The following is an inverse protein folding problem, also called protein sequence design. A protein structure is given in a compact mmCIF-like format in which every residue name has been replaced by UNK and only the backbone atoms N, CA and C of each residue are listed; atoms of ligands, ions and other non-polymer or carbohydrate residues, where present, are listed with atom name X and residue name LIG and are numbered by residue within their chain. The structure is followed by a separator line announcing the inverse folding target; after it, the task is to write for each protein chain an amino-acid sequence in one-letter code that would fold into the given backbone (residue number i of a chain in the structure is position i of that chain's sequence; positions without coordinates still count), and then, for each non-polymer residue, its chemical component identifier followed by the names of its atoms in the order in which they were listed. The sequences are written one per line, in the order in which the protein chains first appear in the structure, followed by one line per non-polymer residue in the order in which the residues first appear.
data_IF_618897089027
#
_entry.id   IF_618897089027
#
_cell.length_a   1.000
_cell.length_b   1.000
_cell.length_c   1.000
_cell.angle_alpha   90.00
_cell.angle_beta   90.00
_cell.angle_gamma   90.00
#
_symmetry.space_group_name_H-M   'P 1'
#
loop_
_entity.id
_entity.type
_entity.pdbx_description
1 polymer ?
#
# COMPACT_ATOMS: atom_id res chain seq x y z
N UNK A 1 13.44 8.18 9.65
CA UNK A 1 13.88 9.48 8.48
C UNK A 1 13.48 9.10 7.15
N UNK A 2 12.54 9.56 7.16
CA UNK A 2 12.03 9.16 5.32
C UNK A 2 13.03 9.85 4.38
N UNK A 3 13.50 8.49 3.25
CA UNK A 3 14.18 8.23 2.92
C UNK A 3 14.05 8.57 1.51
N UNK A 4 12.55 8.97 0.51
CA UNK A 4 12.45 8.68 -0.73
C UNK A 4 11.50 10.09 -0.72
N UNK A 5 11.76 11.16 -1.73
CA UNK A 5 10.37 11.85 -1.98
C UNK A 5 10.12 12.01 -3.65
N UNK A 6 9.23 13.11 -3.74
CA UNK A 6 8.87 12.82 -5.11
C UNK A 6 9.98 13.64 -6.29
N UNK A 7 9.65 12.66 -7.41
CA UNK A 7 10.56 12.38 -8.65
C UNK A 7 11.94 11.27 -8.07
N UNK A 8 11.36 11.08 -7.00
CA UNK A 8 12.53 9.65 -7.00
C UNK A 8 12.56 8.37 -7.71
N UNK A 9 13.15 7.73 -8.02
CA UNK A 9 12.62 6.29 -8.47
C UNK A 9 12.39 5.31 -7.50
N UNK A 10 10.86 4.58 -7.22
CA UNK A 10 10.70 4.09 -6.37
C UNK A 10 11.52 2.71 -6.18
N UNK A 11 11.89 2.65 -4.77
CA UNK A 11 12.68 1.64 -4.29
C UNK A 11 12.61 0.27 -4.93
N UNK A 12 13.83 -0.28 -5.67
CA UNK A 12 13.86 -1.53 -5.74
C UNK A 12 13.92 -3.11 -4.84
N UNK A 13 12.37 -3.40 -4.11
CA UNK A 13 12.32 -4.23 -3.43
C UNK A 13 11.34 -5.03 -4.23
N UNK A 14 11.73 -6.43 -3.19
CA UNK A 14 10.98 -7.82 -3.31
C UNK A 14 9.53 -8.43 -2.14
N UNK A 15 8.69 -8.42 -3.17
CA UNK A 15 7.13 -8.26 -1.98
C UNK A 15 6.91 -10.23 -2.07
N UNK A 16 5.85 -10.10 -1.23
CA UNK A 16 5.48 -11.51 -1.25
C UNK A 16 3.80 -11.45 -1.39
N UNK A 17 3.27 -12.45 -2.56
CA UNK A 17 1.94 -12.46 -2.90
C UNK A 17 1.80 -14.22 -3.09
N UNK A 18 0.58 -14.53 -2.80
CA UNK A 18 -0.06 -15.47 -3.29
C UNK A 18 -0.01 -16.00 -4.13
N UNK A 19 -0.10 -17.60 -5.07
CA UNK A 19 -0.06 -17.85 -6.83
C UNK A 19 -0.51 -18.79 -6.12
N UNK A 20 -1.83 -19.03 -6.39
CA UNK A 20 -2.51 -20.64 -6.13
C UNK A 20 -2.23 -21.19 -4.70
N UNK A 21 -2.30 -19.89 -3.85
CA UNK A 21 -2.11 -20.64 -2.39
C UNK A 21 -0.64 -21.04 -2.12
N UNK A 22 0.37 -20.66 -2.80
CA UNK A 22 1.87 -21.28 -2.30
C UNK A 22 2.67 -19.46 -2.36
N UNK A 23 3.26 -18.94 -1.31
CA UNK A 23 4.25 -17.60 -1.64
C UNK A 23 4.84 -17.68 -2.78
N UNK A 24 4.45 -16.59 -3.27
CA UNK A 24 5.84 -16.45 -4.48
C UNK A 24 6.19 -14.72 -3.82
N UNK A 25 7.86 -14.33 -4.67
CA UNK A 25 8.05 -13.09 -4.89
C UNK A 25 7.61 -12.24 -5.94
N UNK A 26 7.14 -10.95 -5.96
CA UNK A 26 7.02 -10.00 -7.05
C UNK A 26 8.29 -9.04 -6.78
N UNK A 27 8.97 -8.36 -8.08
CA UNK A 27 9.36 -6.64 -7.59
C UNK A 27 8.89 -6.26 -7.48
N UNK A 28 9.61 -4.72 -7.65
CA UNK A 28 8.80 -3.73 -7.74
C UNK A 28 8.38 -3.32 -9.46
N UNK A 29 9.88 -3.58 -10.21
CA UNK A 29 9.49 -3.85 -11.24
C UNK A 29 8.45 -4.27 -11.95
N UNK A 30 8.32 -5.12 -11.95
CA UNK A 30 6.97 -6.05 -11.78
C UNK A 30 5.73 -5.58 -12.12
N UNK A 31 5.81 -4.46 -10.78
CA UNK A 31 4.66 -3.90 -10.28
C UNK A 31 4.20 -2.61 -11.57
N UNK A 32 5.35 -1.85 -11.31
CA UNK A 32 5.36 -0.51 -11.53
C UNK A 32 5.55 -0.27 -13.20
N UNK A 33 6.22 -1.26 -13.91
CA UNK A 33 7.22 -1.26 -15.29
C UNK A 33 5.57 -0.54 -16.08
N UNK A 34 5.75 0.68 -16.68
CA UNK A 34 4.81 0.98 -17.71
C UNK A 34 3.30 1.35 -17.40
N UNK A 35 3.03 1.08 -15.90
CA UNK A 35 1.57 1.49 -15.15
C UNK A 35 1.82 2.40 -14.37
N UNK A 36 0.55 3.28 -14.50
CA UNK A 36 0.15 4.03 -13.39
C UNK A 36 -0.06 3.51 -11.77
N UNK A 37 0.29 3.28 -11.29
CA UNK A 37 -0.05 2.50 -9.68
C UNK A 37 -0.63 3.62 -8.39
N UNK A 38 -1.40 2.75 -7.98
CA UNK A 38 -1.22 3.32 -6.56
C UNK A 38 -1.29 2.81 -5.30
N UNK A 39 0.11 2.87 -4.85
CA UNK A 39 0.34 2.22 -3.23
C UNK A 39 -0.09 2.62 -2.06
N UNK A 40 -0.94 2.13 -1.39
CA UNK A 40 -1.43 2.55 -0.22
C UNK A 40 -1.19 1.31 0.54
N UNK A 41 -0.39 1.77 1.68
CA UNK A 41 0.13 1.25 3.22
C UNK A 41 -0.91 1.13 4.09
N UNK A 42 -0.61 0.07 4.99
CA UNK A 42 -1.38 0.29 6.20
C UNK A 42 -0.50 -0.24 7.31
N UNK A 43 -0.73 -0.27 8.34
CA UNK A 43 0.08 -0.56 9.61
C UNK A 43 -0.04 -2.31 10.02
N UNK A 44 -1.74 -2.59 9.80
CA UNK A 44 -1.99 -4.10 9.48
C UNK A 44 -3.30 -3.94 8.93
N UNK A 45 -3.19 -5.24 8.55
CA UNK A 45 -4.51 -6.05 7.98
C UNK A 45 -5.04 -6.34 9.21
N UNK A 46 -6.49 -6.46 8.73
CA UNK A 46 -7.52 -6.52 10.22
C UNK A 46 -7.60 -5.16 11.21
N UNK A 47 -6.61 -4.54 11.37
CA UNK A 47 -7.13 -3.72 12.28
C UNK A 47 -7.97 -2.57 11.99
N UNK A 48 -8.68 -1.31 13.08
CA UNK A 48 -10.01 -0.91 12.85
C UNK A 48 -9.55 0.00 11.70
N UNK A 49 -9.55 0.59 11.66
CA UNK A 49 -9.21 1.80 10.47
C UNK A 49 -8.77 1.20 9.43
N UNK A 50 -7.33 0.32 9.51
CA UNK A 50 -7.71 0.01 7.82
C UNK A 50 -8.46 -0.91 7.40
N UNK A 51 -9.12 -1.45 8.41
CA UNK A 51 -9.84 -2.54 7.44
C UNK A 51 -11.72 -1.77 7.28
N UNK A 52 -12.00 -1.12 8.79
CA UNK A 52 -13.32 -0.22 8.56
C UNK A 52 -13.01 0.88 7.96
N UNK A 53 -12.68 1.72 7.84
CA UNK A 53 -12.56 2.86 6.46
C UNK A 53 -11.17 3.03 5.47
N UNK A 54 -9.87 2.59 5.80
CA UNK A 54 -9.15 2.88 4.60
C UNK A 54 -9.21 1.97 3.16
N UNK A 55 -9.18 1.02 3.58
CA UNK A 55 -9.50 -0.17 2.36
C UNK A 55 -10.73 0.17 1.82
N UNK A 56 -12.07 0.10 2.68
CA UNK A 56 -13.30 0.15 2.35
C UNK A 56 -13.46 1.74 1.19
N UNK A 57 -12.92 2.76 1.18
CA UNK A 57 -12.95 4.32 1.05
C UNK A 57 -12.29 3.70 -1.10
N UNK A 58 -10.98 3.02 -0.74
CA UNK A 58 -10.50 2.82 -1.87
C UNK A 58 -11.24 1.85 -3.28
N UNK A 59 -11.62 0.87 -1.98
CA UNK A 59 -12.88 -0.37 -3.16
C UNK A 59 -13.97 0.62 -3.67
N UNK A 60 -14.62 1.51 -3.03
CA UNK A 60 -15.52 2.17 -3.37
C UNK A 60 -15.10 3.41 -4.45
N UNK A 61 -14.46 3.76 -4.39
CA UNK A 61 -14.04 4.81 -5.41
C UNK A 61 -13.22 3.99 -6.53
N UNK A 62 -12.40 2.54 -6.71
CA UNK A 62 -12.22 2.14 -7.23
C UNK A 62 -12.22 2.64 -9.21
N UNK A 63 -13.69 2.38 -9.53
CA UNK A 63 -13.90 2.69 -11.03
C UNK A 63 -13.21 4.32 -11.49
N UNK A 64 -13.75 5.43 -9.93
CA UNK A 64 -13.03 6.83 -10.58
C UNK A 64 -11.48 6.73 -10.54
N UNK A 65 -10.45 6.00 -9.81
CA UNK A 65 -9.32 6.24 -9.93
C UNK A 65 -8.82 5.26 -11.70
N UNK A 66 -9.81 4.29 -11.79
CA UNK A 66 -9.46 3.77 -13.47
C UNK A 66 -10.02 4.97 -14.38
N UNK A 67 -11.10 5.59 -14.07
CA UNK A 67 -10.81 6.58 -15.22
C UNK A 67 -10.24 8.05 -15.20
N UNK A 68 -9.30 8.07 -13.76
CA UNK A 68 -8.04 8.88 -13.87
C UNK A 68 -6.73 8.54 -15.07
N UNK A 69 -6.82 6.99 -14.98
CA UNK A 69 -5.90 6.67 -15.51
C UNK A 69 -5.23 5.67 -14.78
N UNK A 70 -5.32 5.34 -13.68
CA UNK A 70 -4.77 4.86 -12.74
C UNK A 70 -4.83 2.95 -13.36
N UNK A 71 -4.26 2.20 -13.58
CA UNK A 71 -3.97 1.32 -13.53
C UNK A 71 -4.52 -0.27 -12.62
N UNK A 72 -3.75 -0.01 -11.43
CA UNK A 72 -3.93 -0.83 -10.36
C UNK A 72 -4.45 -0.42 -8.85
N UNK A 73 -4.44 -0.65 -7.69
CA UNK A 73 -4.13 -0.06 -6.68
C UNK A 73 -3.71 -1.29 -5.86
N UNK A 74 -2.65 -1.27 -5.34
CA UNK A 74 -2.08 -2.41 -4.41
C UNK A 74 -2.04 -1.42 -2.71
N UNK A 75 -2.67 -2.75 -1.43
CA UNK A 75 -2.67 -2.21 -1.02
C UNK A 75 -1.04 -2.89 0.10
N UNK A 76 -0.12 -2.22 0.72
CA UNK A 76 1.01 -3.04 1.43
C UNK A 76 0.65 -2.90 2.95
N UNK A 77 1.30 -4.17 3.46
CA UNK A 77 1.77 -3.89 5.07
C UNK A 77 3.12 -5.25 5.38
N UNK A 78 3.29 -4.95 6.64
CA UNK A 78 4.23 -5.61 6.46
C UNK A 78 3.49 -6.83 7.39
N UNK A 79 2.24 -7.65 6.92
CA UNK A 79 2.06 -8.68 7.27
C UNK A 79 2.45 -9.52 6.54
N UNK A 80 2.48 -11.19 6.78
CA UNK A 80 2.73 -11.93 5.78
C UNK A 80 2.04 -12.07 4.45
N UNK A 81 2.38 -13.00 3.45
CA UNK A 81 1.28 -13.10 2.49
C UNK A 81 -0.07 -13.76 2.33
N UNK A 82 -0.40 -14.84 3.69
CA UNK A 82 -1.04 -15.78 3.97
C UNK A 82 -2.21 -14.39 4.58
N UNK A 83 -2.11 -13.22 5.60
CA UNK A 83 -2.96 -12.91 6.08
C UNK A 83 -3.33 -11.72 5.09
N UNK A 84 -2.32 -11.24 4.65
CA UNK A 84 -2.70 -10.30 3.26
C UNK A 84 -3.89 -10.52 2.26
N UNK A 85 -3.48 -11.70 2.14
CA UNK A 85 -4.90 -12.24 1.09
C UNK A 85 -5.91 -13.06 1.46
N UNK A 86 -6.15 -13.32 2.90
CA UNK A 86 -7.31 -13.26 3.29
C UNK A 86 -7.81 -12.30 4.06
N UNK A 87 -7.14 -11.31 4.24
CA UNK A 87 -7.47 -9.98 4.09
C UNK A 87 -8.53 -9.14 3.34
N UNK A 88 -7.43 -8.97 2.18
CA UNK A 88 -8.19 -8.50 0.67
C UNK A 88 -9.60 -9.28 0.13
N UNK A 89 -9.22 -10.83 0.45
CA UNK A 89 -10.66 -11.76 0.12
C UNK A 89 -11.42 -11.27 0.81
N UNK A 90 -11.33 -10.90 2.07
CA UNK A 90 -12.39 -10.68 2.91
C UNK A 90 -13.49 -10.01 2.38
N UNK A 91 -13.11 -9.00 1.17
CA UNK A 91 -13.97 -8.07 0.97
C UNK A 91 -14.84 -8.23 -0.23
N UNK A 92 -16.25 -8.49 -0.21
CA UNK A 92 -16.46 -9.17 -1.62
C UNK A 92 -16.93 -7.76 -2.83
N UNK A 93 -16.91 -8.35 -4.16
CA UNK A 93 -16.65 -7.73 -5.26
C UNK A 93 -15.39 -6.27 -5.07
N UNK A 94 -13.95 -6.55 -4.26
CA UNK A 94 -12.92 -5.83 -4.69
C UNK A 94 -12.05 -6.40 -5.57
N UNK A 95 -11.40 -5.19 -6.28
CA UNK A 95 -10.76 -5.19 -7.35
C UNK A 95 -9.00 -4.76 -6.87
N UNK A 96 -9.02 -4.28 -5.60
CA UNK A 96 -7.34 -3.78 -5.02
C UNK A 96 -7.10 -5.39 -4.79
N UNK A 97 -5.43 -5.06 -5.11
CA UNK A 97 -4.22 -6.32 -5.39
C UNK A 97 -4.07 -6.06 -4.08
N UNK A 98 -3.34 -6.41 -3.48
CA UNK A 98 -2.10 -6.82 -2.06
C UNK A 98 -0.42 -6.87 -2.52
N UNK A 99 0.07 -7.11 -1.70
CA UNK A 99 1.65 -7.02 -1.06
C UNK A 99 1.91 -7.38 0.13
N UNK A 100 2.72 -8.00 0.18
CA UNK A 100 3.30 -8.30 1.54
C UNK A 100 4.98 -7.76 2.05
N UNK A 101 4.93 -6.98 2.43
CA UNK A 101 6.63 -6.08 3.14
C UNK A 101 6.73 -7.17 4.23
N UNK A 102 6.62 -8.78 3.99
CA UNK A 102 7.37 -9.36 5.29
C UNK A 102 8.31 -9.25 5.23
N UNK A 103 9.47 -9.30 4.30
CA UNK A 103 10.90 -8.73 5.24
C UNK A 103 11.16 -7.97 5.12
N UNK A 104 10.12 -6.80 5.89
CA UNK A 104 10.30 -5.31 5.39
C UNK A 104 11.36 -4.14 4.89
N UNK A 105 11.49 -4.84 3.44
CA UNK A 105 12.23 -4.33 2.38
C UNK A 105 11.82 -3.01 1.92
N UNK A 106 10.65 -2.64 1.80
CA UNK A 106 9.93 -1.31 1.65
C UNK A 106 10.02 -0.38 2.72
N UNK A 107 9.64 -1.06 4.22
CA UNK A 107 10.23 -0.11 5.51
C UNK A 107 11.28 0.14 5.42
N UNK A 108 12.45 -0.54 5.40
CA UNK A 108 13.97 -0.71 5.53
C UNK A 108 14.40 0.96 4.43
N UNK A 109 13.71 0.68 3.66
CA UNK A 109 14.26 1.25 1.60
C UNK A 109 13.46 2.96 2.05
N UNK A 110 11.95 2.66 2.78
CA UNK A 110 11.70 4.18 2.48
C UNK A 110 11.73 5.04 4.24
N UNK A 111 11.97 3.96 5.16
CA UNK A 111 12.36 4.73 6.60
C UNK A 111 10.66 5.02 6.79
N UNK A 112 9.80 4.73 6.07
CA UNK A 112 8.36 4.98 6.38
C UNK A 112 7.62 3.77 7.37
N UNK A 113 7.88 4.44 8.90
CA UNK A 113 7.20 3.23 10.07
C UNK A 113 7.08 3.86 11.01
N UNK A 114 6.29 3.06 11.89
CA UNK A 114 5.26 3.21 13.05
C UNK A 114 5.65 1.94 13.84
N UNK A 115 6.39 2.95 14.93
CA UNK A 115 6.45 2.07 16.38
C UNK A 115 4.85 1.61 17.15
N UNK A 116 4.57 0.46 16.89
CA UNK A 116 3.34 -0.34 17.78
C UNK A 116 3.22 -1.06 18.51
N UNK A 117 4.32 -1.38 19.22
CA UNK A 117 4.85 -1.99 20.12
C UNK A 117 4.20 -2.07 21.44
N UNK A 118 3.43 -0.77 21.88
CA UNK A 118 2.51 -0.66 23.10
C UNK A 118 1.09 -1.33 22.69
N UNK A 119 0.82 -1.82 21.39
CA UNK A 119 -0.36 -2.34 21.16
C UNK A 119 -0.35 -3.73 20.68
N UNK A 120 1.07 -4.00 21.24
CA UNK A 120 1.17 -5.59 20.62
C UNK A 120 1.86 -6.04 19.00
N UNK A 121 2.31 -4.66 18.14
CA UNK A 121 2.12 -4.81 16.64
C UNK A 121 3.69 -4.86 16.56
N UNK A 122 4.34 -4.13 17.47
CA UNK A 122 5.84 -4.23 17.18
C UNK A 122 5.32 -2.74 15.86
N UNK A 123 7.26 -2.59 15.29
CA UNK A 123 7.54 -1.85 14.28
C UNK A 123 6.80 -2.07 12.83
N UNK A 124 5.56 -1.66 12.51
CA UNK A 124 5.02 -1.97 11.02
C UNK A 124 5.36 -0.68 10.10
N UNK A 125 4.85 -0.62 8.73
CA UNK A 125 4.76 0.22 7.84
C UNK A 125 3.65 1.25 8.40
N UNK A 126 4.04 2.11 8.16
CA UNK A 126 3.23 3.75 8.82
C UNK A 126 2.56 3.81 7.82
N UNK A 127 0.98 4.26 8.09
CA UNK A 127 -0.22 4.77 6.86
C UNK A 127 0.37 5.92 6.05
N UNK A 128 0.53 5.72 4.77
CA UNK A 128 0.72 6.79 3.56
C UNK A 128 -0.02 6.00 2.21
N UNK A 129 0.19 6.99 1.59
CA UNK A 129 0.01 6.37 -0.11
C UNK A 129 0.98 6.79 -1.10
N UNK A 130 1.05 6.63 -2.56
CA UNK A 130 1.96 6.56 -2.93
C UNK A 130 1.38 6.78 -4.49
N UNK A 131 1.71 7.60 -5.04
CA UNK A 131 1.02 8.07 -6.65
C UNK A 131 2.55 7.20 -7.62
N UNK A 132 3.03 6.31 -8.31
CA UNK A 132 3.96 6.26 -8.83
C UNK A 132 3.43 6.06 -10.57
N UNK A 133 4.38 6.61 -11.49
CA UNK A 133 3.95 6.58 -12.72
C UNK A 133 5.24 5.90 -13.65
N UNK A 134 4.98 5.04 -14.05
CA UNK A 134 5.99 3.64 -14.65
C UNK A 134 7.70 3.99 -13.93
N UNK A 135 7.04 3.86 -12.66
CA UNK A 135 8.41 3.48 -11.69
C UNK A 135 9.16 4.78 -10.88
N UNK A 136 8.09 6.21 -11.67
CA UNK A 136 8.68 7.20 -10.49
C UNK A 136 7.41 7.87 -9.98
N UNK A 137 8.14 7.93 -8.81
CA UNK A 137 7.13 8.84 -7.75
C UNK A 137 6.70 10.15 -7.93
N UNK A 138 5.26 9.90 -8.18
CA UNK A 138 4.80 11.50 -8.04
C UNK A 138 4.26 12.04 -7.29
N UNK A 139 3.73 11.44 -6.56
CA UNK A 139 2.98 11.90 -5.15
C UNK A 139 3.19 11.14 -3.57
N UNK A 140 3.28 11.74 -2.96
CA UNK A 140 3.27 11.02 -1.05
C UNK A 140 2.42 11.88 -0.66
N UNK A 141 1.59 10.56 -0.18
CA UNK A 141 0.48 11.30 1.17
C UNK A 141 0.83 10.37 2.17
N UNK A 142 1.97 11.42 2.65
CA UNK A 142 2.32 10.64 4.34
C UNK A 142 1.81 10.99 5.99
N UNK A 143 0.86 10.13 6.52
CA UNK A 143 -0.17 10.66 7.31
C UNK A 143 0.55 10.84 8.81
N UNK A 144 1.82 10.48 8.67
CA UNK A 144 3.12 11.22 9.70
C UNK A 144 2.58 10.54 11.28
N UNK A 145 1.92 9.32 11.27
CA UNK A 145 1.23 9.08 12.13
C UNK A 145 0.05 7.94 12.05
N UNK A 146 -0.95 7.98 12.67
CA UNK A 146 -2.00 7.10 12.96
C UNK A 146 -3.45 7.52 11.99
N UNK A 147 -3.35 8.79 11.90
CA UNK A 147 -4.45 9.51 11.21
C UNK A 147 -4.57 8.72 9.80
N UNK A 148 -5.88 9.29 9.39
CA UNK A 148 -6.45 8.80 8.15
C UNK A 148 -7.03 10.09 7.43
N UNK A 149 -6.32 10.84 6.86
CA UNK A 149 -6.72 12.19 6.00
C UNK A 149 -5.83 12.35 4.67
N UNK A 150 -4.57 12.28 4.77
CA UNK A 150 -3.73 12.78 3.93
C UNK A 150 -4.24 11.79 2.55
N UNK A 151 -4.15 10.20 3.59
CA UNK A 151 -3.81 9.19 1.91
C UNK A 151 -4.91 8.20 1.53
N UNK A 152 -6.59 8.89 2.53
CA UNK A 152 -7.63 8.48 1.97
C UNK A 152 -7.89 8.60 0.59
N UNK A 153 -8.80 7.53 -0.15
CA UNK A 153 -8.84 7.87 -1.14
C UNK A 153 -9.67 9.02 -1.91
N UNK A 154 -10.42 9.58 -0.95
CA UNK A 154 -11.38 10.56 -1.26
C UNK A 154 -10.17 12.23 -1.54
N UNK A 155 -9.10 12.42 -0.85
CA UNK A 155 -7.95 13.25 -1.15
C UNK A 155 -7.29 12.94 -2.19
N UNK A 156 -6.31 11.61 -2.02
CA UNK A 156 -6.04 11.29 -3.67
C UNK A 156 -6.74 11.26 -4.42
N UNK A 157 -7.96 11.23 -4.69
CA UNK A 157 -8.38 11.85 -6.20
C UNK A 157 -8.81 12.91 -6.17
N UNK A 158 -8.19 14.02 -5.49
CA UNK A 158 -8.39 15.54 -5.83
C UNK A 158 -7.48 15.63 -6.14
N UNK A 159 -6.15 15.06 -5.51
CA UNK A 159 -5.14 15.35 -5.77
C UNK A 159 -4.64 14.77 -6.75
N UNK A 160 -5.12 13.75 -7.68
CA UNK A 160 -4.15 13.61 -9.46
C UNK A 160 -4.16 14.01 -10.35
#
# INVERSE_FOLDING_TARGET
MVKIKVDDCFPDVTFFQLVDGNPKTIRTSDIFNEKKIILVSVPGAFTPTCSNEHLPGYIKLFDEFKKKGIDDIYFVASNDPFVMDAWINSYSESQIKYLADSKLELLNATGLEIDLTVAGLGTRLSRFAIFVDNGLIKNIFDEEGGGLAKSSAENLLKNL
#
